data_IF_697783671001
#
_entry.id   IF_697783671001
#
_cell.length_a   1.000
_cell.length_b   1.000
_cell.length_c   1.000
_cell.angle_alpha   90.00
_cell.angle_beta   90.00
_cell.angle_gamma   90.00
#
_symmetry.space_group_name_H-M   'P 1'
#
loop_
_entity.id
_entity.type
_entity.pdbx_description
1 polymer ?
#
# COMPACT_ATOMS: atom_id res chain seq x y z
N UNK A 1 38.47 -2.60 -11.26
CA UNK A 1 37.54 -1.51 -10.45
C UNK A 1 36.10 -2.03 -11.27
N UNK A 2 35.56 -2.78 -10.02
CA UNK A 2 34.39 -3.20 -10.28
C UNK A 2 33.36 -1.69 -10.93
N UNK A 3 32.80 -1.32 -12.37
CA UNK A 3 31.95 -0.16 -12.39
C UNK A 3 30.91 -0.62 -11.31
N UNK A 4 30.56 0.18 -10.75
CA UNK A 4 28.93 0.37 -9.89
C UNK A 4 28.14 0.84 -11.02
N UNK A 5 27.53 -0.08 -11.22
CA UNK A 5 25.96 -0.25 -11.89
C UNK A 5 25.17 1.40 -11.23
N UNK A 6 24.79 1.74 -12.24
CA UNK A 6 23.78 3.12 -11.82
C UNK A 6 22.78 2.36 -11.02
N UNK A 7 22.12 2.56 -10.01
CA UNK A 7 21.34 2.81 -9.16
C UNK A 7 19.94 2.70 -9.78
N UNK A 8 18.91 1.57 -10.58
CA UNK A 8 17.69 2.15 -10.79
C UNK A 8 16.91 2.67 -9.84
N UNK A 9 16.80 3.86 -10.51
CA UNK A 9 15.78 5.08 -10.09
C UNK A 9 14.32 4.11 -9.78
N UNK A 10 13.73 3.80 -8.63
CA UNK A 10 12.95 3.39 -8.49
C UNK A 10 11.66 4.49 -8.79
N UNK A 11 10.18 3.56 -9.78
CA UNK A 11 9.36 4.21 -10.21
C UNK A 11 8.20 4.51 -9.20
N UNK A 12 7.82 5.55 -9.04
CA UNK A 12 6.56 5.23 -8.34
C UNK A 12 5.37 6.30 -8.89
N UNK A 13 4.12 6.23 -8.51
CA UNK A 13 3.10 7.11 -8.62
C UNK A 13 3.09 8.10 -8.67
N UNK A 14 2.54 9.16 -9.34
CA UNK A 14 2.00 10.20 -9.04
C UNK A 14 0.45 10.49 -8.97
N UNK A 15 0.27 11.58 -8.00
CA UNK A 15 -1.40 11.38 -7.36
C UNK A 15 -2.03 11.51 -8.67
N UNK A 16 -1.95 12.08 -9.85
CA UNK A 16 -2.49 12.21 -10.72
C UNK A 16 -2.69 11.06 -11.81
N UNK A 17 -1.66 9.89 -11.28
CA UNK A 17 -1.37 8.74 -12.05
C UNK A 17 -2.48 8.15 -11.03
N UNK A 18 -2.68 8.14 -10.14
CA UNK A 18 -3.45 7.24 -8.93
C UNK A 18 -4.88 7.58 -9.38
N UNK A 19 -5.33 9.09 -9.79
CA UNK A 19 -6.57 9.48 -9.87
C UNK A 19 -7.24 8.84 -11.00
N UNK A 20 -6.59 8.94 -11.91
CA UNK A 20 -6.51 8.52 -13.23
C UNK A 20 -6.93 7.02 -13.29
N UNK A 21 -6.32 6.05 -12.66
CA UNK A 21 -6.37 4.51 -12.30
C UNK A 21 -7.43 3.78 -11.59
N UNK A 22 -7.88 5.14 -10.73
CA UNK A 22 -9.04 5.00 -9.96
C UNK A 22 -10.63 5.27 -10.65
N UNK A 23 -10.37 6.71 -11.94
CA UNK A 23 -11.65 6.97 -12.70
C UNK A 23 -11.41 5.77 -13.86
N UNK A 24 -10.50 5.13 -13.82
CA UNK A 24 -10.67 4.06 -15.65
C UNK A 24 -11.01 2.76 -14.95
N UNK A 25 -11.07 2.82 -13.41
CA UNK A 25 -11.30 1.43 -12.39
C UNK A 25 -13.09 1.22 -13.04
N UNK A 26 -13.29 0.09 -13.53
CA UNK A 26 -14.77 -0.36 -13.73
C UNK A 26 -15.94 -0.27 -12.72
N UNK A 27 -15.33 -0.50 -11.89
CA UNK A 27 -16.17 -0.83 -10.51
C UNK A 27 -16.06 -0.41 -9.25
N UNK A 28 -16.77 -0.44 -8.68
CA UNK A 28 -16.39 0.12 -7.04
C UNK A 28 -15.36 -0.95 -6.57
N UNK A 29 -15.78 -2.42 -6.53
CA UNK A 29 -14.43 -2.99 -5.85
C UNK A 29 -13.15 -3.46 -6.57
N UNK A 30 -13.16 -2.73 -8.14
CA UNK A 30 -11.97 -2.35 -8.29
C UNK A 30 -11.19 -0.85 -8.07
N UNK A 31 -11.67 -0.23 -7.82
CA UNK A 31 -11.83 1.44 -7.29
C UNK A 31 -11.44 0.88 -5.68
N UNK A 32 -11.35 0.62 -5.14
CA UNK A 32 -11.48 0.08 -3.27
C UNK A 32 -9.88 -0.70 -3.45
N UNK A 33 -9.99 -1.66 -4.00
CA UNK A 33 -8.47 -2.15 -3.97
C UNK A 33 -7.34 -1.56 -4.59
N UNK A 34 -7.43 -0.41 -5.83
CA UNK A 34 -6.55 0.20 -5.79
C UNK A 34 -6.05 1.44 -4.66
N UNK A 35 -7.43 1.66 -4.30
CA UNK A 35 -7.20 2.77 -2.79
C UNK A 35 -6.47 2.09 -2.26
N UNK A 36 -7.01 1.04 -1.79
CA UNK A 36 -6.51 -0.14 -0.67
C UNK A 36 -5.17 -0.16 -0.87
N UNK A 37 -4.90 -0.69 -1.68
CA UNK A 37 -2.83 -0.64 -2.50
C UNK A 37 -1.95 0.09 -2.24
N UNK A 38 -2.94 1.40 -2.62
CA UNK A 38 -2.27 2.92 -2.58
C UNK A 38 -1.91 3.51 -0.98
N UNK A 39 -2.85 3.27 0.03
CA UNK A 39 -2.85 3.64 1.04
C UNK A 39 -2.16 2.77 2.34
N UNK A 40 -2.04 1.63 1.98
CA UNK A 40 -1.52 0.22 2.66
C UNK A 40 -0.34 0.06 2.32
N UNK A 41 0.33 -0.07 1.08
CA UNK A 41 1.32 -0.24 0.14
C UNK A 41 0.98 -2.19 0.80
N UNK A 42 0.16 -2.85 1.29
CA UNK A 42 -0.09 -4.56 1.17
C UNK A 42 0.40 -5.11 0.17
N UNK A 43 1.00 -6.40 0.21
CA UNK A 43 1.45 -7.24 -0.94
C UNK A 43 0.13 -7.87 -1.07
N UNK A 44 0.04 -7.87 -2.86
CA UNK A 44 -1.11 -8.42 -3.59
C UNK A 44 -1.75 -9.45 -2.31
N UNK A 45 -0.61 -10.13 -2.08
CA UNK A 45 -1.22 -11.67 -1.33
C UNK A 45 -1.63 -11.34 -0.08
N UNK A 46 -1.13 -10.30 0.47
CA UNK A 46 -1.54 -10.36 1.89
C UNK A 46 -3.54 -9.08 1.44
N UNK A 47 -3.63 -8.51 0.37
CA UNK A 47 -4.66 -8.14 0.61
C UNK A 47 -6.00 -9.04 -0.26
N UNK A 48 -5.60 -9.82 -1.14
CA UNK A 48 -6.38 -11.38 -1.54
C UNK A 48 -6.37 -12.34 -0.15
N UNK A 49 -6.24 -12.55 1.04
CA UNK A 49 -6.27 -12.57 2.01
C UNK A 49 -7.13 -12.22 3.16
N UNK A 50 -7.43 -11.29 2.75
CA UNK A 50 -8.47 -10.46 3.86
C UNK A 50 -9.77 -10.65 4.15
N UNK A 51 -10.46 -10.81 4.83
CA UNK A 51 -11.53 -11.06 5.27
C UNK A 51 -12.53 -10.02 5.52
N UNK A 52 -13.60 -9.67 5.56
CA UNK A 52 -14.62 -8.64 6.34
C UNK A 52 -14.82 -8.02 7.35
N UNK A 53 -14.29 -9.42 8.28
CA UNK A 53 -14.11 -8.75 9.16
C UNK A 53 -13.10 -8.31 9.55
N UNK A 54 -11.80 -8.65 8.89
CA UNK A 54 -10.12 -7.58 9.27
C UNK A 54 -10.39 -6.50 8.98
N UNK A 55 -11.81 -5.78 8.64
CA UNK A 55 -11.50 -4.22 8.78
C UNK A 55 -12.16 -3.72 9.94
N UNK A 56 -11.42 -3.06 10.88
CA UNK A 56 -12.30 -2.42 11.76
C UNK A 56 -12.01 -1.22 12.16
N UNK A 57 -13.64 -0.89 12.89
CA UNK A 57 -13.78 0.17 12.74
C UNK A 57 -13.95 0.78 14.06
N UNK A 58 -12.78 2.14 14.49
CA UNK A 58 -12.89 2.65 15.70
C UNK A 58 -12.71 4.06 15.29
N UNK A 59 -13.69 4.96 15.61
CA UNK A 59 -13.93 6.69 15.38
C UNK A 59 -13.18 7.01 16.73
N UNK A 60 -12.23 6.95 17.73
CA UNK A 60 -11.61 7.53 18.48
C UNK A 60 -10.47 7.07 18.35
N UNK A 61 -9.83 5.75 17.84
CA UNK A 61 -8.71 4.69 17.76
C UNK A 61 -8.32 5.42 16.37
N UNK A 62 -9.29 5.84 15.65
CA UNK A 62 -8.73 5.41 14.14
C UNK A 62 -9.41 3.97 13.36
N UNK A 63 -9.36 4.10 12.03
CA UNK A 63 -9.82 2.40 11.37
C UNK A 63 -8.42 1.75 11.24
N UNK A 64 -8.59 0.39 11.05
CA UNK A 64 -7.69 -0.23 10.92
C UNK A 64 -8.47 -1.49 10.35
N UNK A 65 -6.66 -2.03 9.16
CA UNK A 65 -6.88 -3.41 8.93
C UNK A 65 -6.24 -4.22 10.01
N UNK A 66 -6.38 -5.38 10.15
CA UNK A 66 -5.62 -6.26 11.15
C UNK A 66 -5.29 -8.05 10.08
N UNK A 67 -4.33 -8.19 9.70
CA UNK A 67 -3.63 -8.83 9.26
C UNK A 67 -3.38 -10.09 10.34
N UNK A 68 -3.85 -10.83 9.53
CA UNK A 68 -4.00 -12.71 10.66
C UNK A 68 -3.50 -13.79 9.71
N UNK A 69 -2.43 -14.58 9.93
CA UNK A 69 -1.98 -15.66 9.69
C UNK A 69 -3.40 -16.50 9.55
N UNK A 70 -3.67 -16.86 8.19
CA UNK A 70 -4.69 -18.05 8.64
C UNK A 70 -4.71 -18.93 6.91
N UNK A 71 -5.15 -20.23 7.00
CA UNK A 71 -5.29 -20.94 5.55
C UNK A 71 -5.99 -20.49 4.66
N UNK A 72 -5.45 -20.01 3.48
CA UNK A 72 -6.69 -19.68 2.48
C UNK A 72 -6.79 -20.74 1.28
N UNK A 73 -7.70 -20.74 1.09
CA UNK A 73 -8.47 -21.56 -0.53
C UNK A 73 -8.09 -20.92 -1.93
N UNK A 74 -7.72 -19.90 -1.69
CA UNK A 74 -7.37 -18.85 -2.93
C UNK A 74 -5.77 -19.04 -3.19
N UNK A 75 -5.04 -19.65 -2.81
CA UNK A 75 -3.86 -19.89 -2.84
C UNK A 75 -2.68 -18.88 -2.43
N UNK A 76 -3.18 -17.87 -1.62
CA UNK A 76 -2.95 -16.90 -0.65
C UNK A 76 -2.15 -17.23 0.55
N UNK A 77 -1.54 -16.33 1.00
CA UNK A 77 -0.80 -16.36 2.17
C UNK A 77 0.09 -15.10 2.24
N UNK A 78 0.06 -14.75 4.35
CA UNK A 78 0.48 -13.60 4.74
C UNK A 78 2.19 -14.19 5.40
N UNK A 79 2.72 -13.41 4.25
CA UNK A 79 4.32 -13.90 4.16
C UNK A 79 4.95 -12.90 4.99
N UNK A 80 4.35 -12.47 6.17
CA UNK A 80 4.89 -11.36 7.17
C UNK A 80 4.27 -11.72 8.19
N UNK A 81 4.93 -11.09 9.34
CA UNK A 81 3.85 -11.50 10.89
C UNK A 81 2.73 -10.32 10.93
N UNK A 82 1.75 -10.85 11.62
CA UNK A 82 0.35 -10.75 11.86
C UNK A 82 1.10 -8.75 12.34
N UNK A 83 -0.22 -7.84 11.70
CA UNK A 83 0.18 -6.53 12.18
C UNK A 83 -1.08 -5.92 11.83
N UNK A 84 -1.11 -4.72 12.33
CA UNK A 84 -2.39 -4.14 12.08
C UNK A 84 -1.83 -2.51 11.70
N UNK A 85 -2.79 -1.95 10.57
CA UNK A 85 -2.71 -1.18 9.60
C UNK A 85 -3.70 0.08 9.35
N UNK A 86 -3.38 1.44 10.08
CA UNK A 86 -4.37 2.44 10.24
C UNK A 86 -4.85 3.07 8.78
N UNK A 87 -5.75 3.13 8.49
CA UNK A 87 -6.87 3.25 7.30
C UNK A 87 -7.50 4.49 7.66
N UNK A 88 -7.77 5.03 6.45
CA UNK A 88 -8.43 6.42 6.36
C UNK A 88 -9.78 6.45 6.37
N UNK A 89 -10.77 7.56 6.95
CA UNK A 89 -12.07 7.18 6.48
C UNK A 89 -12.37 7.29 4.96
N UNK A 90 -11.57 7.93 4.47
CA UNK A 90 -11.70 7.63 2.88
C UNK A 90 -12.03 6.36 1.98
N UNK A 91 -11.04 5.81 2.75
CA UNK A 91 -11.13 4.18 2.38
C UNK A 91 -12.12 2.89 3.25
N UNK A 92 -12.71 3.60 4.03
CA UNK A 92 -14.07 3.48 4.89
C UNK A 92 -14.97 3.55 3.92
N UNK A 93 -15.55 4.58 3.48
CA UNK A 93 -16.14 5.52 2.89
C UNK A 93 -16.40 4.08 1.34
N UNK A 94 -15.05 4.10 0.67
CA UNK A 94 -15.22 3.17 -0.45
C UNK A 94 -15.37 1.26 0.06
N UNK A 95 -14.83 1.16 0.90
CA UNK A 95 -15.48 -0.20 1.42
C UNK A 95 -16.84 -0.36 1.31
N UNK A 96 -17.42 0.25 2.32
CA UNK A 96 -18.94 0.49 2.49
C UNK A 96 -19.45 0.86 1.10
N UNK A 97 -19.37 1.56 0.53
CA UNK A 97 -20.08 1.66 -0.84
C UNK A 97 -19.45 0.13 -2.05
N UNK A 98 -18.44 -0.30 -1.30
CA UNK A 98 -18.35 -1.72 -2.04
C UNK A 98 -19.46 -3.12 -1.58
N UNK A 99 -19.31 -2.64 -0.02
CA UNK A 99 -19.98 -3.97 0.72
C UNK A 99 -21.60 -3.83 0.16
N UNK A 100 -22.02 -2.50 0.32
CA UNK A 100 -23.53 -2.13 -0.50
C UNK A 100 -23.85 -2.79 -1.95
N UNK A 101 -22.90 -1.92 -3.06
CA UNK A 101 -23.42 -1.89 -3.88
C UNK A 101 -22.79 -3.35 -4.84
N UNK A 102 -22.25 -4.10 -3.86
CA UNK A 102 -21.70 -5.65 -4.59
C UNK A 102 -21.87 -6.57 -3.50
N UNK A 103 -21.51 -6.55 -2.52
CA UNK A 103 -21.58 -7.84 -1.39
C UNK A 103 -23.59 -8.14 -1.60
N UNK A 104 -23.66 -7.23 -0.80
CA UNK A 104 -25.24 -6.87 -0.29
C UNK A 104 -26.19 -7.06 -1.91
N UNK A 105 -26.13 -6.39 -2.59
CA UNK A 105 -26.71 -6.31 -3.99
C UNK A 105 -26.97 -7.83 -4.73
N UNK A 106 -25.40 -8.33 -4.66
CA UNK A 106 -25.70 -9.30 -5.57
C UNK A 106 -25.63 -11.05 -4.26
N UNK A 107 -25.95 -10.79 -3.36
CA UNK A 107 -26.16 -11.50 -2.17
C UNK A 107 -24.93 -12.26 -2.20
N UNK A 108 -23.91 -11.71 -1.94
CA UNK A 108 -22.64 -12.65 -1.86
C UNK A 108 -22.25 -13.34 -0.84
N UNK A 109 -21.98 -14.40 -0.36
CA UNK A 109 -22.11 -14.91 0.77
C UNK A 109 -20.48 -15.37 0.58
N UNK A 110 -19.95 -14.72 1.24
CA UNK A 110 -18.36 -15.10 1.32
C UNK A 110 -17.66 -14.14 1.97
N UNK A 111 -16.59 -15.18 3.25
CA UNK A 111 -15.93 -14.26 4.23
C UNK A 111 -14.67 -13.14 3.70
N UNK A 112 -14.21 -13.87 2.36
CA UNK A 112 -13.14 -13.15 1.57
C UNK A 112 -13.53 -11.28 1.21
N UNK A 113 -12.89 -10.87 1.82
CA UNK A 113 -13.36 -9.26 1.09
C UNK A 113 -12.72 -9.28 0.11
N UNK A 114 -12.17 -9.93 -0.98
CA UNK A 114 -12.08 -9.17 -2.43
C UNK A 114 -12.68 -10.59 -3.44
N UNK A 115 -14.02 -10.46 -3.88
CA UNK A 115 -14.59 -11.96 -4.59
C UNK A 115 -14.67 -11.22 -5.91
N UNK A 116 -14.95 -12.07 -6.62
CA UNK A 116 -15.67 -12.10 -8.22
C UNK A 116 -16.71 -11.90 -8.34
N UNK A 117 -17.10 -10.99 -9.14
CA UNK A 117 -18.37 -9.73 -9.07
C UNK A 117 -18.89 -10.24 -10.77
N UNK A 118 -18.35 -10.90 -11.84
CA UNK A 118 -19.13 -11.54 -12.67
C UNK A 118 -18.70 -13.00 -13.00
N UNK A 119 -19.44 -13.42 -14.18
CA UNK A 119 -19.16 -14.45 -15.10
C UNK A 119 -19.97 -15.88 -13.97
N UNK A 120 -19.25 -17.15 -14.20
CA UNK A 120 -20.05 -18.19 -13.64
C UNK A 120 -19.45 -18.50 -11.88
N UNK A 121 -18.68 -18.00 -11.28
CA UNK A 121 -17.53 -17.99 -10.00
C UNK A 121 -18.23 -16.45 -9.31
N UNK A 122 -19.26 -16.18 -9.44
CA UNK A 122 -19.64 -15.00 -8.54
C UNK A 122 -19.46 -15.23 -7.11
N UNK A 123 -18.87 -14.33 -6.11
CA UNK A 123 -19.01 -14.57 -4.45
C UNK A 123 -17.67 -15.51 -4.43
N UNK A 124 -16.76 -15.93 -5.77
CA UNK A 124 -15.60 -17.01 -5.14
C UNK A 124 -14.38 -15.95 -4.69
N UNK A 125 -13.33 -16.22 -3.95
CA UNK A 125 -12.23 -15.38 -3.68
C UNK A 125 -11.92 -14.90 -4.68
N UNK A 126 -11.03 -13.72 -5.11
CA UNK A 126 -10.26 -13.43 -6.04
C UNK A 126 -9.11 -14.23 -5.52
N UNK A 127 -8.30 -14.06 -6.63
CA UNK A 127 -6.95 -14.97 -6.82
C UNK A 127 -6.04 -14.11 -7.74
N UNK A 128 -4.67 -14.66 -8.12
CA UNK A 128 -3.41 -13.86 -8.69
C UNK A 128 -3.47 -13.87 -9.95
N UNK A 129 -4.52 -14.12 -10.80
CA UNK A 129 -4.82 -14.64 -12.12
C UNK A 129 -6.30 -13.48 -12.30
N UNK A 130 -7.10 -13.11 -11.75
CA UNK A 130 -7.88 -12.10 -11.74
C UNK A 130 -7.28 -10.38 -11.59
N UNK A 131 -6.08 -10.34 -10.52
CA UNK A 131 -5.06 -9.29 -10.52
C UNK A 131 -4.42 -9.11 -11.60
N UNK A 132 -4.08 -10.01 -12.10
CA UNK A 132 -2.86 -10.02 -13.58
C UNK A 132 -4.23 -9.22 -14.83
N UNK A 133 -5.53 -9.85 -14.87
CA UNK A 133 -6.09 -9.60 -15.74
C UNK A 133 -6.36 -7.80 -15.70
N UNK A 134 -6.68 -7.36 -14.23
CA UNK A 134 -7.21 -5.76 -13.36
C UNK A 134 -5.90 -5.11 -14.03
N UNK A 135 -4.95 -5.66 -13.63
CA UNK A 135 -3.71 -4.31 -14.14
C UNK A 135 -3.49 -4.21 -15.72
N UNK A 136 -3.51 -5.70 -16.30
CA UNK A 136 -3.15 -5.67 -17.78
C UNK A 136 -4.53 -4.43 -18.24
N UNK A 137 -5.83 -4.55 -17.92
CA UNK A 137 -6.75 -4.04 -18.52
C UNK A 137 -6.37 -2.19 -18.23
N UNK A 138 -6.07 -2.06 -16.79
CA UNK A 138 -5.86 -1.03 -16.69
C UNK A 138 -4.53 -0.29 -17.18
N UNK A 139 -3.61 -0.96 -17.35
CA UNK A 139 -2.46 -0.58 -18.36
C UNK A 139 -2.44 -0.06 -19.62
N UNK A 140 -3.55 -0.93 -19.98
CA UNK A 140 -4.01 -1.43 -21.50
C UNK A 140 -5.18 0.20 -21.58
N UNK A 141 -5.70 0.39 -21.21
CA UNK A 141 -6.73 1.84 -20.39
C UNK A 141 -6.05 3.74 -20.63
N UNK A 142 -5.15 2.89 -19.14
CA UNK A 142 -4.27 4.29 -19.06
C UNK A 142 -2.64 5.02 -19.64
N UNK A 143 -2.61 3.94 -20.38
CA UNK A 143 -0.59 3.68 -20.93
C UNK A 143 0.01 3.50 -19.60
N UNK A 144 -0.48 3.78 -18.64
CA UNK A 144 0.34 3.59 -17.21
C UNK A 144 1.01 2.18 -17.11
N UNK A 145 1.98 1.91 -16.38
CA UNK A 145 2.95 0.44 -16.79
C UNK A 145 2.63 0.47 -14.91
N UNK A 146 1.65 -0.06 -14.50
CA UNK A 146 1.15 -0.21 -13.30
C UNK A 146 0.70 -1.71 -13.01
N UNK A 147 1.23 -2.18 -12.09
CA UNK A 147 1.36 -3.28 -11.14
C UNK A 147 1.72 -3.20 -9.46
N UNK A 148 0.84 -4.47 -8.55
CA UNK A 148 0.67 -4.04 -7.54
C UNK A 148 2.07 -3.82 -6.24
N UNK A 149 2.97 -3.92 -7.09
CA UNK A 149 4.65 -3.44 -6.41
C UNK A 149 4.49 -2.21 -6.55
N UNK A 150 4.16 -1.42 -7.28
CA UNK A 150 4.16 -0.08 -7.97
C UNK A 150 3.87 0.61 -6.88
N UNK A 151 2.20 0.12 -6.19
CA UNK A 151 1.94 1.02 -5.53
C UNK A 151 2.32 0.77 -3.89
N UNK A 152 3.00 -0.12 -3.72
CA UNK A 152 3.82 -0.77 -2.74
C UNK A 152 5.03 0.41 -2.50
N UNK A 153 5.33 0.73 -3.56
CA UNK A 153 7.09 1.50 -3.37
C UNK A 153 6.33 3.01 -3.82
N UNK A 154 5.34 3.16 -4.36
CA UNK A 154 4.84 4.39 -4.07
C UNK A 154 4.73 5.27 -2.68
N UNK A 155 3.61 3.65 -2.01
CA UNK A 155 3.70 4.22 -0.34
C UNK A 155 4.58 4.32 0.37
N UNK A 156 5.47 3.50 0.01
CA UNK A 156 6.72 3.69 1.53
C UNK A 156 7.58 5.11 0.79
N UNK A 157 7.49 5.38 -0.07
CA UNK A 157 8.01 6.66 -0.43
C UNK A 157 7.53 7.68 -0.29
N UNK A 158 6.09 7.45 -0.77
CA UNK A 158 5.62 8.91 0.25
C UNK A 158 5.36 8.85 1.62
N UNK A 159 5.41 7.45 2.38
CA UNK A 159 5.15 7.63 3.80
C UNK A 159 6.48 7.89 3.88
N UNK A 160 7.39 7.21 3.71
CA UNK A 160 9.03 7.96 4.26
C UNK A 160 9.29 9.39 4.47
N UNK A 161 8.95 10.14 3.29
CA UNK A 161 9.53 11.25 2.91
C UNK A 161 8.36 12.07 3.77
N UNK A 162 7.29 11.68 4.49
CA UNK A 162 6.16 12.32 5.25
C UNK A 162 7.08 11.87 6.57
N UNK A 163 7.29 11.22 7.25
CA UNK A 163 7.66 10.95 8.48
C UNK A 163 9.39 10.48 8.60
N UNK A 164 9.67 10.57 7.56
CA UNK A 164 11.27 10.29 7.65
C UNK A 164 11.79 9.43 8.87
N UNK A 165 10.74 8.15 9.14
CA UNK A 165 11.01 7.64 9.92
C UNK A 165 11.28 5.96 9.04
N UNK A 166 12.47 5.29 8.93
CA UNK A 166 12.87 3.62 8.19
C UNK A 166 12.03 2.78 8.83
N UNK A 167 11.94 3.43 10.03
CA UNK A 167 11.33 2.32 11.14
C UNK A 167 9.73 2.02 11.14
N UNK A 168 9.36 2.90 10.75
CA UNK A 168 7.50 3.06 10.44
C UNK A 168 7.33 2.03 9.11
N UNK A 169 8.00 2.78 8.56
CA UNK A 169 8.14 2.70 7.07
C UNK A 169 8.28 0.78 6.76
N UNK A 170 9.44 0.30 7.57
CA UNK A 170 9.04 -1.01 7.84
C UNK A 170 8.56 -2.07 8.58
N UNK A 171 7.81 -1.92 9.81
CA UNK A 171 7.00 -2.27 10.24
C UNK A 171 5.78 -2.32 9.60
N UNK A 172 4.95 -1.09 8.81
CA UNK A 172 3.63 -0.95 7.86
C UNK A 172 3.94 -1.67 6.62
N UNK A 173 4.93 -1.61 6.44
CA UNK A 173 5.44 -2.81 5.09
C UNK A 173 5.24 -4.32 5.60
N UNK A 174 5.74 -4.57 6.64
CA UNK A 174 6.59 -6.10 7.21
C UNK A 174 7.78 -6.48 6.81
N UNK A 175 8.47 -5.76 6.27
CA UNK A 175 10.16 -5.82 5.89
C UNK A 175 10.64 -6.81 7.22
N UNK A 176 10.50 -7.77 7.05
CA UNK A 176 11.39 -9.15 7.64
C UNK A 176 13.31 -8.27 7.90
N UNK A 177 13.56 -7.76 7.09
CA UNK A 177 14.75 -6.92 6.99
C UNK A 177 15.13 -5.68 6.62
N UNK A 178 15.40 -4.70 7.61
CA UNK A 178 15.46 -2.94 7.45
C UNK A 178 16.20 -2.73 6.29
N UNK A 179 17.12 -3.70 5.82
CA UNK A 179 18.75 -3.27 4.85
C UNK A 179 17.48 -3.35 3.59
N UNK A 180 16.28 -3.94 3.06
CA UNK A 180 15.86 -3.95 1.99
C UNK A 180 15.25 -2.98 2.11
N UNK A 181 14.61 -2.49 3.17
CA UNK A 181 13.76 -0.56 3.15
C UNK A 181 14.83 0.19 2.98
N UNK A 182 15.62 0.38 3.63
CA UNK A 182 16.77 1.61 3.27
C UNK A 182 17.47 1.37 2.08
N UNK A 183 18.01 0.30 1.65
CA UNK A 183 18.43 0.60 0.02
C UNK A 183 17.42 0.94 -0.84
N UNK A 184 16.30 0.39 -0.67
CA UNK A 184 15.31 1.67 -1.64
C UNK A 184 14.97 2.77 -1.59
N UNK A 185 14.91 3.30 -0.17
CA UNK A 185 13.96 4.62 0.28
C UNK A 185 14.81 5.69 0.79
N UNK A 186 16.10 5.32 1.73
CA UNK A 186 16.77 6.03 2.35
C UNK A 186 18.18 6.65 1.25
N UNK A 187 17.88 7.53 0.05
CA UNK A 187 19.14 7.88 -0.58
C UNK A 187 18.85 9.86 -0.39
N UNK A 188 19.81 10.28 1.01
CA UNK A 188 19.93 11.65 1.42
C UNK A 188 20.64 12.55 0.25
N UNK A 189 20.08 13.47 -0.46
CA UNK A 189 20.92 14.01 -1.02
C UNK A 189 21.55 14.74 0.03
N UNK A 190 23.05 15.84 -0.66
CA UNK A 190 23.14 16.72 0.26
C UNK A 190 22.95 17.71 0.94
N UNK A 191 21.49 18.07 0.21
CA UNK A 191 20.69 19.30 0.27
C UNK A 191 20.01 18.86 1.80
N UNK A 192 19.35 17.55 2.10
CA UNK A 192 18.84 16.93 3.08
C UNK A 192 19.45 16.83 4.12
N UNK A 193 20.99 16.83 3.79
CA UNK A 193 21.83 16.49 4.76
C UNK A 193 22.20 18.41 5.64
N UNK A 194 22.58 18.85 4.45
CA UNK A 194 22.72 19.68 5.03
C UNK A 194 21.36 21.31 5.48
N UNK A 195 20.28 20.65 5.65
CA UNK A 195 19.10 21.04 5.95
C UNK A 195 18.62 19.92 7.25
N UNK A 196 18.79 19.00 7.29
CA UNK A 196 19.03 17.73 8.86
C UNK A 196 19.92 18.90 9.70
N UNK A 197 21.19 18.80 9.02
CA UNK A 197 22.36 19.50 10.03
C UNK A 197 21.61 21.37 10.68
N UNK A 198 21.13 21.87 9.47
CA UNK A 198 20.44 23.28 10.01
C UNK A 198 19.76 23.14 11.05
N UNK A 199 18.70 22.09 11.09
CA UNK A 199 18.20 21.69 12.53
C UNK A 199 18.47 21.21 13.65
N UNK A 200 19.37 20.56 13.94
CA UNK A 200 19.99 20.17 14.94
C UNK A 200 21.43 20.67 15.41
N UNK A 201 22.01 21.73 14.30
CA UNK A 201 23.35 22.10 14.65
C UNK A 201 23.77 23.33 16.32
N UNK A 202 22.05 23.76 16.79
CA UNK A 202 22.15 24.79 17.30
C UNK A 202 22.63 23.92 19.20
N UNK A 203 21.96 22.59 19.10
CA UNK A 203 22.32 21.42 20.21
C UNK A 203 23.71 21.35 20.21
N UNK A 204 24.60 21.25 19.33
CA UNK A 204 25.93 21.19 19.46
C UNK A 204 27.11 22.61 19.76
N UNK A 205 25.96 23.84 19.74
CA UNK A 205 26.93 25.02 19.97
C UNK A 205 26.63 24.98 21.88
N UNK A 206 27.79 24.26 22.34
CA UNK A 206 28.41 24.46 23.91
C UNK A 206 29.29 25.53 23.91
N UNK A 207 30.18 26.24 22.68
CA UNK A 207 31.34 27.39 22.83
C UNK A 207 30.42 28.13 22.06
N UNK A 208 29.83 29.43 22.64
CA UNK A 208 30.21 30.75 22.24
C UNK A 208 31.69 31.35 22.52
N UNK A 209 32.03 31.17 21.80
CA UNK A 209 33.30 32.41 21.92
C UNK A 209 32.75 33.81 22.40
N UNK A 210 32.99 33.86 24.03
CA UNK A 210 32.74 34.96 24.71
C UNK A 210 32.89 35.98 24.43
N UNK A 211 32.32 37.53 24.63
CA UNK A 211 31.94 38.57 24.56
C UNK A 211 33.55 38.86 24.92
#
# INVERSE_FOLDING_TARGET
MKVKEPKKKIEVLTNAEVKKLLEEANNIRDKFLIQLLYETGLRIGEVLSLRIDDIKFDFRKGHQIVLKNRFNDNGTYLKTGERKIFISQSLIDLYDDYVYEIIDELSICSDYLFVKIKGRNVGEAMNYSDIYSLFKRLKHKTSINVHPHLFRHTHATVFYNETKDIKQVQERLGHSNIQTTINLYVHPTEEDIREDWNKVKHQFQVFNKGE
#
